data_IF_142030774619
#
_entry.id   IF_142030774619
#
_cell.length_a   1.000
_cell.length_b   1.000
_cell.length_c   1.000
_cell.angle_alpha   90.00
_cell.angle_beta   90.00
_cell.angle_gamma   90.00
#
_symmetry.space_group_name_H-M   'P 1'
#
loop_
_entity.id
_entity.type
_entity.pdbx_description
1 polymer ?
#
# COMPACT_ATOMS: atom_id res chain seq x y z
N UNK A 1 -4.66 -12.57 15.93
CA UNK A 1 -4.76 -11.25 14.84
C UNK A 1 -3.74 -10.84 14.39
N UNK A 2 -2.92 -9.98 14.95
CA UNK A 2 -1.27 -10.09 14.22
C UNK A 2 -0.68 -10.66 14.16
N UNK A 3 -0.02 -12.06 14.11
CA UNK A 3 0.87 -13.02 13.42
C UNK A 3 0.01 -13.09 12.48
N UNK A 4 -1.77 -13.61 12.28
CA UNK A 4 -2.25 -14.06 10.68
C UNK A 4 -2.24 -12.74 10.15
N UNK A 5 -2.35 -11.37 10.37
CA UNK A 5 -2.10 -10.41 9.51
C UNK A 5 -0.46 -10.40 8.92
N UNK A 6 0.31 -10.55 9.62
CA UNK A 6 1.88 -10.92 9.34
C UNK A 6 2.39 -11.55 8.00
N UNK A 7 1.17 -12.99 8.92
CA UNK A 7 1.46 -14.38 7.85
C UNK A 7 0.85 -14.14 6.14
N UNK A 8 -0.10 -13.37 6.42
CA UNK A 8 -0.52 -12.83 5.06
C UNK A 8 -0.21 -11.46 4.50
N UNK A 9 0.42 -10.92 5.06
CA UNK A 9 1.02 -9.69 4.28
C UNK A 9 2.46 -10.48 3.48
N UNK A 10 2.97 -11.44 4.29
CA UNK A 10 4.51 -12.49 4.21
C UNK A 10 3.87 -13.22 2.90
N UNK A 11 2.80 -13.56 2.71
CA UNK A 11 2.56 -14.47 1.66
C UNK A 11 1.91 -13.71 0.60
N UNK A 12 1.70 -12.33 0.36
CA UNK A 12 1.31 -11.75 -0.41
C UNK A 12 2.13 -11.28 -1.56
N UNK A 13 2.23 -11.23 -2.76
CA UNK A 13 2.92 -10.50 -3.75
C UNK A 13 2.48 -9.00 -3.52
N UNK A 14 1.65 -8.31 -3.42
CA UNK A 14 1.24 -6.83 -3.39
C UNK A 14 0.56 -6.81 -1.90
N UNK A 15 0.28 -5.52 -1.34
CA UNK A 15 -0.12 -5.02 -0.37
C UNK A 15 -0.95 -3.92 -0.82
N UNK A 16 -2.45 -3.74 -0.37
CA UNK A 16 -3.20 -2.68 -1.00
C UNK A 16 -4.18 -1.87 0.12
N UNK A 17 -3.62 -0.65 0.66
CA UNK A 17 -4.65 -0.38 1.92
C UNK A 17 -5.45 1.01 2.01
N UNK A 18 -6.31 0.78 2.29
CA UNK A 18 -7.27 1.66 1.97
C UNK A 18 -6.99 2.76 2.95
N UNK A 19 -6.62 4.14 2.86
CA UNK A 19 -5.74 5.22 3.58
C UNK A 19 -6.69 6.55 3.10
N UNK A 20 -7.94 6.42 3.96
CA UNK A 20 -8.61 7.67 3.87
C UNK A 20 -8.35 8.80 5.24
N UNK A 21 -8.56 9.57 5.34
CA UNK A 21 -8.54 10.53 5.95
C UNK A 21 -7.02 11.44 6.23
N UNK A 22 -6.73 12.04 7.13
CA UNK A 22 -5.90 12.64 6.98
C UNK A 22 -4.49 11.86 8.07
N UNK A 23 -5.17 11.26 8.77
CA UNK A 23 -3.87 10.07 9.70
C UNK A 23 -4.32 9.17 9.39
N UNK A 24 -2.76 7.95 9.27
CA UNK A 24 -2.98 6.75 9.27
C UNK A 24 -2.59 6.23 10.48
N UNK A 25 -3.21 5.26 11.14
CA UNK A 25 -3.48 4.68 12.28
C UNK A 25 -2.15 3.47 12.29
N UNK A 26 -1.70 4.16 13.43
CA UNK A 26 0.04 3.09 13.87
C UNK A 26 -0.37 1.95 13.66
N UNK A 27 -1.35 1.17 13.77
CA UNK A 27 -1.26 -0.26 13.18
C UNK A 27 -1.07 -0.03 11.65
N UNK A 28 -1.63 0.24 10.75
CA UNK A 28 -1.70 0.51 9.56
C UNK A 28 -0.44 0.98 8.94
N UNK A 29 0.18 1.99 9.58
CA UNK A 29 1.42 2.64 9.21
C UNK A 29 2.76 1.75 9.54
N UNK A 30 2.55 0.65 10.33
CA UNK A 30 3.15 -0.63 10.75
C UNK A 30 3.18 -1.85 9.62
N UNK A 31 1.74 -2.31 9.02
CA UNK A 31 1.53 -3.14 8.12
C UNK A 31 2.29 -2.26 6.88
N UNK A 32 1.78 -1.33 6.09
CA UNK A 32 2.39 -0.64 5.25
C UNK A 32 4.27 -0.81 5.29
N UNK A 33 4.83 -0.41 6.16
CA UNK A 33 6.43 0.11 6.76
C UNK A 33 6.65 -1.75 6.33
N UNK A 34 5.82 -2.85 7.22
CA UNK A 34 6.56 -4.01 7.09
C UNK A 34 6.41 -4.70 5.58
N UNK A 35 5.38 -4.25 4.81
CA UNK A 35 4.90 -4.78 3.23
C UNK A 35 6.22 -3.95 2.79
N UNK A 36 6.41 -2.53 2.73
CA UNK A 36 7.71 -2.13 1.98
C UNK A 36 8.55 -2.36 2.56
N UNK A 37 9.35 -3.04 3.64
CA UNK A 37 11.08 -3.60 3.73
C UNK A 37 10.64 -4.34 3.41
N UNK A 38 9.86 -5.55 3.40
CA UNK A 38 9.77 -6.88 2.31
C UNK A 38 9.69 -6.64 1.08
N UNK A 39 9.84 -5.65 0.91
CA UNK A 39 9.70 -5.57 -1.14
C UNK A 39 8.56 -5.70 -1.53
N UNK A 40 7.32 -5.66 -1.10
CA UNK A 40 6.10 -5.80 -1.79
C UNK A 40 5.61 -4.69 -2.07
N UNK A 41 5.04 -4.40 -3.41
CA UNK A 41 4.56 -2.98 -3.53
C UNK A 41 3.17 -2.44 -2.73
N UNK A 42 3.31 -1.48 -3.08
CA UNK A 42 2.07 -1.15 -1.74
C UNK A 42 1.16 -0.05 -2.80
N UNK A 43 0.02 -0.30 -2.49
CA UNK A 43 -0.93 0.42 -3.67
C UNK A 43 -1.61 0.99 -2.22
N UNK A 44 -2.13 2.76 -2.42
CA UNK A 44 -2.77 3.57 -1.43
C UNK A 44 -3.78 3.90 -2.15
N UNK A 45 -5.50 3.28 -1.53
CA UNK A 45 -6.55 3.44 -2.09
C UNK A 45 -7.02 4.94 -1.20
N UNK A 46 -6.88 6.39 -1.92
CA UNK A 46 -6.85 7.32 -1.13
C UNK A 46 -8.35 8.15 -0.79
N UNK A 47 -9.48 7.52 -2.15
CA UNK A 47 -10.60 7.89 -1.42
C UNK A 47 -10.49 9.36 -2.01
N UNK A 48 -9.68 10.07 -3.02
CA UNK A 48 -9.35 11.84 -3.26
C UNK A 48 -9.28 12.58 -2.02
N UNK A 49 -8.52 11.38 -1.05
CA UNK A 49 -7.87 12.42 0.29
C UNK A 49 -6.41 13.01 -0.22
N UNK A 50 -6.18 14.70 -0.16
CA UNK A 50 -5.43 14.89 -0.83
C UNK A 50 -4.30 15.31 0.19
N UNK A 51 -3.85 15.01 1.32
CA UNK A 51 -2.99 15.15 2.39
C UNK A 51 -3.15 14.28 3.01
N UNK A 52 -1.84 13.30 3.51
CA UNK A 52 -1.39 12.74 4.53
C UNK A 52 -0.53 13.19 5.63
N UNK A 53 -1.07 13.44 6.72
CA UNK A 53 0.04 13.84 7.68
C UNK A 53 1.31 13.11 8.05
N UNK A 54 1.35 11.52 7.72
CA UNK A 54 2.51 10.59 7.90
C UNK A 54 2.75 10.58 6.21
N UNK A 55 4.32 11.36 6.43
CA UNK A 55 4.64 11.41 5.04
C UNK A 55 5.50 10.23 5.14
N UNK A 56 5.86 9.40 5.96
CA UNK A 56 6.66 8.41 5.76
C UNK A 56 6.26 7.34 5.24
N UNK A 57 5.17 6.85 5.51
CA UNK A 57 4.30 6.40 5.30
C UNK A 57 3.42 6.59 3.52
N UNK A 58 3.29 7.64 3.60
CA UNK A 58 3.42 8.27 1.97
C UNK A 58 4.53 8.24 1.20
N UNK A 59 5.50 8.58 2.09
CA UNK A 59 6.94 8.03 0.54
C UNK A 59 6.67 6.57 0.45
N UNK A 60 5.93 5.28 0.85
CA UNK A 60 6.43 3.80 1.08
C UNK A 60 5.26 3.38 -0.29
N UNK A 61 4.48 4.09 -0.44
CA UNK A 61 3.38 4.17 -1.89
C UNK A 61 3.83 4.00 -2.98
N UNK A 62 3.71 2.69 -3.56
CA UNK A 62 4.34 2.70 -5.01
C UNK A 62 3.45 3.17 -6.18
N UNK A 63 2.12 3.28 -6.02
CA UNK A 63 1.03 3.99 -6.36
C UNK A 63 -0.03 4.52 -5.39
N UNK A 64 -0.84 5.37 -5.65
CA UNK A 64 -1.86 6.12 -5.45
C UNK A 64 -2.80 6.01 -6.53
N UNK A 65 -3.79 5.20 -5.37
CA UNK A 65 -5.03 5.28 -6.34
C UNK A 65 -6.72 6.10 -6.09
N UNK A 66 -7.23 6.84 -6.70
CA UNK A 66 -8.79 7.46 -5.87
C UNK A 66 -9.64 6.58 -5.61
N UNK A 67 -10.12 5.19 -6.37
CA UNK A 67 -10.97 4.09 -6.62
C UNK A 67 -10.61 2.87 -6.92
N UNK A 68 -11.45 2.30 -6.35
CA UNK A 68 -11.33 0.84 -6.61
C UNK A 68 -11.00 0.39 -8.08
N UNK A 69 -11.99 1.17 -8.92
CA UNK A 69 -11.66 0.84 -10.24
C UNK A 69 -10.31 1.20 -10.61
N UNK A 70 -9.62 1.88 -10.60
CA UNK A 70 -8.40 2.28 -10.26
C UNK A 70 -6.99 1.09 -10.37
N UNK A 71 -7.61 0.23 -9.39
CA UNK A 71 -6.35 -1.10 -8.42
C UNK A 71 -6.43 -2.37 -9.43
N UNK A 72 -7.04 -2.03 -10.57
CA UNK A 72 -6.74 -2.97 -11.46
C UNK A 72 -5.39 -2.74 -12.28
N UNK A 73 -5.37 -1.28 -12.93
CA UNK A 73 -4.24 -0.46 -13.52
C UNK A 73 -3.06 -0.59 -12.63
N UNK A 74 -3.02 0.10 -11.49
CA UNK A 74 -2.07 -0.25 -10.49
C UNK A 74 -1.55 -1.45 -10.69
N UNK A 75 -2.25 -2.79 -10.62
CA UNK A 75 -1.84 -3.85 -10.72
C UNK A 75 -0.65 -3.80 -11.71
N UNK A 76 -1.36 -4.08 -13.16
CA UNK A 76 -0.63 -3.98 -14.26
C UNK A 76 0.45 -3.12 -14.16
N UNK A 77 0.68 -2.05 -13.79
CA UNK A 77 1.66 -1.30 -14.05
C UNK A 77 3.05 -1.73 -12.52
N UNK A 78 2.30 -2.69 -11.62
CA UNK A 78 3.15 -3.12 -10.90
C UNK A 78 3.79 -4.51 -11.41
N UNK A 79 2.97 -5.36 -12.29
CA UNK A 79 3.66 -6.24 -12.79
C UNK A 79 4.58 -5.89 -14.02
N UNK A 80 4.25 -5.07 -14.67
CA UNK A 80 5.16 -4.44 -15.65
C UNK A 80 6.68 -4.02 -15.11
N UNK A 81 6.81 -3.11 -13.93
CA UNK A 81 7.95 -2.25 -13.09
C UNK A 81 8.70 -3.95 -12.95
N UNK A 82 7.90 -4.75 -12.50
CA UNK A 82 8.91 -5.99 -11.82
C UNK A 82 9.34 -6.60 -12.76
N UNK A 83 9.05 -6.70 -14.19
CA UNK A 83 9.76 -7.36 -15.62
C UNK A 83 10.78 -6.58 -16.06
N UNK A 84 11.04 -5.46 -15.42
CA UNK A 84 11.99 -4.64 -16.11
C UNK A 84 13.11 -4.49 -15.47
N UNK A 85 14.12 -5.28 -14.97
CA UNK A 85 15.25 -4.93 -14.34
C UNK A 85 16.82 -4.55 -14.23
#
# INVERSE_FOLDING_TARGET
>A
MFNNDLWGLQAADLAAFLVTGQDIDSSMAAEIWFSFATGKPVIAVTASERRFRNLFAEGMFAYKVKTVQEIRLAISLVDSSVRNP
#
